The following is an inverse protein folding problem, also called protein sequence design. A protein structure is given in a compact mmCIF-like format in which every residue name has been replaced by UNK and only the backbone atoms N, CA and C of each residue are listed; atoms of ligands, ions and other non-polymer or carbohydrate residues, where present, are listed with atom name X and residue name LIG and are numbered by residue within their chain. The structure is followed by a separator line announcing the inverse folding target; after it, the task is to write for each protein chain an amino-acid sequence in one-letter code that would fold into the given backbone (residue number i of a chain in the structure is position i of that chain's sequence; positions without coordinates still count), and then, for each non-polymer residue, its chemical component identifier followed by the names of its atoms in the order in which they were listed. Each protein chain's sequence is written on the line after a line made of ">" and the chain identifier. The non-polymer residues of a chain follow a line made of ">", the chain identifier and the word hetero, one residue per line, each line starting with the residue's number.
data_IF_220252656715
#
_entry.id   IF_220252656715
#
_cell.length_a   1.000
_cell.length_b   1.000
_cell.length_c   1.000
_cell.angle_alpha   90.00
_cell.angle_beta   90.00
_cell.angle_gamma   90.00
#
_symmetry.space_group_name_H-M   'P 1'
#
loop_
_entity.id
_entity.type
_entity.pdbx_description
1 polymer ?
#
# COMPACT_ATOMS: atom_id res chain seq x y z
N UNK A 1 11.02 3.53 -6.82
CA UNK A 1 10.19 4.20 -5.48
C UNK A 1 11.81 4.55 -4.73
N UNK A 2 11.54 5.45 -3.68
CA UNK A 2 12.67 5.69 -2.99
C UNK A 2 12.37 5.34 -1.48
N UNK A 3 13.00 4.86 -0.78
CA UNK A 3 12.99 4.59 1.18
C UNK A 3 14.10 5.62 1.64
N UNK A 4 13.76 6.54 2.39
CA UNK A 4 14.61 7.47 3.26
C UNK A 4 14.16 7.14 4.33
N UNK A 5 15.76 7.20 5.12
CA UNK A 5 15.56 6.67 6.84
C UNK A 5 16.73 8.62 7.60
N UNK A 6 15.98 9.11 7.86
CA UNK A 6 17.06 10.00 8.20
C UNK A 6 17.77 9.91 9.50
N UNK A 7 17.62 9.12 10.41
CA UNK A 7 17.89 8.32 11.90
C UNK A 7 19.33 7.99 11.55
N UNK A 8 19.13 6.71 10.28
CA UNK A 8 20.19 6.56 9.84
C UNK A 8 21.07 6.99 8.80
N UNK A 9 20.57 8.61 8.52
CA UNK A 9 21.28 9.20 7.08
C UNK A 9 21.42 8.44 6.05
N UNK A 10 20.59 7.02 5.61
CA UNK A 10 20.45 6.45 4.34
C UNK A 10 19.34 7.33 3.28
N UNK A 11 19.39 6.86 2.18
CA UNK A 11 18.29 6.99 1.22
C UNK A 11 18.53 5.68 0.09
N UNK A 12 17.87 5.12 -0.73
CA UNK A 12 17.62 3.91 -0.98
C UNK A 12 16.65 3.90 -2.02
N UNK A 13 16.89 3.80 -3.49
CA UNK A 13 16.37 3.61 -4.56
C UNK A 13 15.76 2.09 -4.90
N UNK A 14 14.68 2.29 -5.16
CA UNK A 14 14.17 0.53 -5.25
C UNK A 14 13.37 0.70 -6.88
N UNK A 15 14.21 0.31 -8.06
CA UNK A 15 13.79 0.00 -9.08
C UNK A 15 12.26 -1.01 -9.07
N UNK A 16 11.45 -0.39 -9.84
CA UNK A 16 9.69 -1.15 -9.76
C UNK A 16 9.70 -1.43 -11.08
N UNK A 17 9.74 -2.18 -11.81
CA UNK A 17 9.32 -2.66 -13.16
C UNK A 17 7.67 -2.95 -13.20
N UNK A 18 6.84 -2.76 -14.74
CA UNK A 18 5.73 -3.22 -14.39
C UNK A 18 5.52 -4.64 -14.00
N UNK A 19 4.64 -4.90 -13.07
CA UNK A 19 3.96 -5.78 -12.95
C UNK A 19 4.80 -6.32 -11.58
N UNK A 20 5.52 -5.92 -10.88
CA UNK A 20 6.27 -6.17 -9.93
C UNK A 20 5.64 -6.01 -8.66
N UNK A 21 5.89 -6.66 -7.50
CA UNK A 21 5.42 -6.88 -6.12
C UNK A 21 6.25 -5.85 -5.16
N UNK A 22 6.06 -4.86 -4.30
CA UNK A 22 6.73 -4.06 -3.36
C UNK A 22 6.02 -4.66 -1.87
N UNK A 23 6.49 -5.72 -1.32
CA UNK A 23 6.14 -6.44 0.00
C UNK A 23 7.27 -5.00 1.30
N UNK A 24 6.34 -4.36 2.08
CA UNK A 24 7.09 -3.57 3.31
C UNK A 24 6.42 -4.25 4.17
N UNK A 25 7.01 -4.62 5.33
CA UNK A 25 7.07 -4.93 6.58
C UNK A 25 8.32 -4.28 7.77
N UNK A 26 7.79 -4.57 8.75
CA UNK A 26 8.89 -4.26 10.38
C UNK A 26 9.26 -2.73 9.67
N UNK A 27 10.74 -2.76 9.91
CA UNK A 27 10.92 -1.27 9.95
C UNK A 27 11.47 -0.85 9.06
N UNK A 28 11.28 -1.35 7.47
CA UNK A 28 11.00 -0.71 6.25
C UNK A 28 10.02 0.06 6.28
N UNK A 29 8.87 -0.42 7.04
CA UNK A 29 6.87 0.17 6.83
C UNK A 29 6.89 1.58 8.14
N UNK A 30 7.31 1.23 9.09
CA UNK A 30 7.09 1.98 10.33
C UNK A 30 8.14 2.55 10.34
N UNK A 31 9.37 2.53 10.39
CA UNK A 31 10.52 3.40 10.68
C UNK A 31 11.07 4.50 9.35
N UNK A 32 10.62 3.94 7.89
CA UNK A 32 11.35 4.36 6.88
C UNK A 32 10.39 5.01 5.79
N UNK A 33 10.42 6.52 5.28
CA UNK A 33 9.50 6.97 4.56
C UNK A 33 9.27 6.58 3.02
N UNK A 34 8.64 6.05 2.39
CA UNK A 34 8.54 6.02 0.96
C UNK A 34 7.91 6.91 0.34
N UNK A 35 8.43 7.00 -0.79
CA UNK A 35 7.78 8.18 -1.88
C UNK A 35 8.58 7.94 -3.31
N UNK A 36 7.61 8.52 -4.25
CA UNK A 36 7.85 8.81 -5.74
C UNK A 36 8.50 10.46 -5.81
N UNK A 37 10.28 10.67 -6.42
CA UNK A 37 10.05 11.71 -6.72
C UNK A 37 9.40 12.04 -8.21
N UNK A 38 9.26 13.35 -8.24
CA UNK A 38 8.99 13.82 -9.97
C UNK A 38 9.50 13.64 -10.66
N UNK A 39 11.27 13.55 -10.14
CA UNK A 39 12.09 13.28 -11.35
C UNK A 39 12.28 12.04 -12.30
N UNK A 40 11.76 11.12 -11.36
CA UNK A 40 11.63 9.38 -11.51
C UNK A 40 10.31 8.98 -12.02
N UNK A 41 9.47 10.21 -12.43
CA UNK A 41 8.00 9.78 -13.17
C UNK A 41 8.68 9.59 -14.65
N UNK A 42 8.11 8.37 -15.58
CA UNK A 42 8.59 8.30 -17.27
C UNK A 42 7.28 8.43 -18.14
N UNK A 43 6.53 8.22 -17.39
CA UNK A 43 4.96 7.92 -17.89
C UNK A 43 3.90 7.56 -16.66
N UNK A 44 2.68 7.52 -17.26
CA UNK A 44 1.95 6.68 -16.60
C UNK A 44 1.43 5.34 -15.96
N UNK A 45 1.29 5.35 -14.55
CA UNK A 45 1.90 4.18 -13.97
C UNK A 45 0.39 4.15 -12.82
N UNK A 46 -0.07 3.23 -12.92
CA UNK A 46 -0.99 2.73 -11.96
C UNK A 46 -0.22 2.01 -11.02
N UNK A 47 -0.99 1.93 -9.43
CA UNK A 47 -0.27 1.10 -8.53
C UNK A 47 -1.38 0.17 -7.79
N UNK A 48 -1.57 -0.66 -7.51
CA UNK A 48 -2.48 -1.09 -6.10
C UNK A 48 -1.37 -1.57 -4.95
N UNK A 49 -2.42 -0.68 -3.76
CA UNK A 49 -1.79 -1.07 -2.55
C UNK A 49 -2.81 -1.67 -1.80
N UNK A 50 -2.73 -3.37 -1.41
CA UNK A 50 -3.02 -3.96 -0.19
C UNK A 50 -2.25 -4.00 1.20
N UNK A 51 -3.36 -3.65 2.16
CA UNK A 51 -3.00 -3.83 3.29
C UNK A 51 -4.26 -4.20 4.24
N UNK A 52 -4.20 -5.12 5.35
CA UNK A 52 -4.77 -5.24 6.63
C UNK A 52 -4.89 -3.63 7.78
N UNK A 53 -6.47 -4.34 7.60
CA UNK A 53 -6.61 -2.78 8.68
C UNK A 53 -6.04 -2.85 9.85
N UNK A 54 -5.67 -1.42 10.28
CA UNK A 54 -4.29 -1.07 11.37
C UNK A 54 -5.41 -1.46 12.73
N UNK A 55 -4.43 -2.34 13.65
CA UNK A 55 -5.37 -3.09 14.93
C UNK A 55 -6.34 -2.04 15.50
N UNK A 56 -6.21 -0.68 15.37
CA UNK A 56 -7.35 -0.06 15.90
C UNK A 56 -8.63 -0.07 15.50
N UNK A 57 -8.59 -0.50 14.18
CA UNK A 57 -9.92 -0.96 13.25
C UNK A 57 -10.08 -2.32 13.09
N UNK A 58 -9.62 -3.40 13.95
CA UNK A 58 -9.97 -4.87 14.56
C UNK A 58 -10.61 -5.11 15.20
N UNK A 59 -11.57 -6.11 15.17
CA UNK A 59 -11.74 -6.32 16.48
C UNK A 59 -11.37 -6.19 17.88
N UNK A 60 -12.40 -5.44 18.70
CA UNK A 60 -11.33 -5.09 20.13
C UNK A 60 -10.38 -3.55 20.17
N UNK A 61 -10.38 -3.27 19.02
CA UNK A 61 -9.58 -1.29 18.35
C UNK A 61 -10.65 -0.46 19.01
N UNK A 62 -10.34 0.48 19.09
CA UNK A 62 -11.08 1.70 19.56
C UNK A 62 -12.06 1.88 18.56
N UNK A 63 -11.49 1.66 17.24
CA UNK A 63 -12.58 2.45 16.14
C UNK A 63 -13.11 1.01 15.41
N UNK A 64 -12.67 0.01 15.90
CA UNK A 64 -13.44 -1.01 15.00
C UNK A 64 -15.17 -1.10 15.18
N UNK A 65 -16.23 -0.39 16.37
CA UNK A 65 -17.51 -0.62 16.27
C UNK A 65 -18.37 0.51 15.18
N UNK A 66 -17.19 1.52 15.19
CA UNK A 66 -17.66 3.43 14.29
C UNK A 66 -17.18 3.10 13.08
N UNK A 67 -15.99 2.21 12.69
CA UNK A 67 -15.26 1.65 11.31
C UNK A 67 -15.02 0.52 10.55
N UNK A 68 -14.21 0.14 11.57
CA UNK A 68 -13.52 -1.30 11.30
C UNK A 68 -14.60 -2.22 10.87
N UNK A 69 -15.59 -2.37 11.87
CA UNK A 69 -16.37 -3.80 11.25
C UNK A 69 -17.15 -3.26 9.79
N UNK A 70 -17.18 -2.44 9.66
CA UNK A 70 -18.11 -1.77 7.72
C UNK A 70 -16.74 -2.16 6.64
N UNK A 71 -16.18 -1.67 7.02
CA UNK A 71 -14.59 -1.65 6.02
C UNK A 71 -14.32 -2.93 6.11
N UNK A 72 -14.12 -3.73 7.25
CA UNK A 72 -14.02 -5.09 6.74
C UNK A 72 -14.81 -5.59 5.58
N UNK A 73 -15.96 -5.76 6.35
CA UNK A 73 -17.05 -5.94 5.45
C UNK A 73 -17.14 -5.83 4.39
N UNK A 74 -16.94 -4.58 3.67
CA UNK A 74 -16.75 -4.30 1.90
C UNK A 74 -15.33 -4.66 1.82
N UNK A 75 -13.80 -4.78 2.32
CA UNK A 75 -13.07 -5.20 2.13
C UNK A 75 -13.80 -7.14 1.71
N UNK A 76 -14.21 -7.39 1.90
CA UNK A 76 -14.21 -8.84 1.58
C UNK A 76 -15.26 -9.37 0.72
N UNK A 77 -15.86 -8.10 0.14
CA UNK A 77 -16.83 -8.22 -1.15
C UNK A 77 -16.21 -8.57 -2.54
N UNK A 78 -16.61 -9.66 -2.92
CA UNK A 78 -15.72 -10.45 -3.97
C UNK A 78 -16.79 -9.43 -5.40
N UNK A 79 -15.90 -8.37 -5.80
CA UNK A 79 -16.09 -7.69 -6.83
C UNK A 79 -16.50 -9.11 -8.19
N UNK A 80 -17.64 -9.13 -8.91
CA UNK A 80 -17.69 -10.41 -9.75
C UNK A 80 -16.93 -9.64 -11.03
N UNK A 81 -16.01 -10.12 -11.48
CA UNK A 81 -15.24 -9.66 -12.96
C UNK A 81 -16.12 -10.17 -14.21
N UNK A 82 -17.28 -9.52 -14.41
CA UNK A 82 -17.90 -9.44 -15.59
C UNK A 82 -17.35 -8.59 -16.55
N UNK A 83 -17.21 -8.94 -17.53
CA UNK A 83 -17.05 -8.64 -19.11
C UNK A 83 -16.04 -7.13 -18.74
N UNK A 84 -14.97 -7.49 -18.19
CA UNK A 84 -14.10 -6.24 -17.80
C UNK A 84 -13.07 -6.61 -19.12
N UNK A 85 -12.78 -6.18 -20.35
CA UNK A 85 -11.74 -6.61 -20.89
C UNK A 85 -10.82 -5.44 -20.65
N UNK A 86 -10.29 -5.13 -19.49
CA UNK A 86 -8.96 -4.85 -18.63
C UNK A 86 -7.81 -5.40 -19.56
N UNK A 87 -7.28 -5.16 -20.73
CA UNK A 87 -6.01 -5.64 -21.07
C UNK A 87 -4.45 -4.91 -20.08
N UNK A 88 -4.29 -5.42 -19.20
CA UNK A 88 -2.81 -4.86 -18.69
C UNK A 88 -2.23 -4.76 -19.16
#
# INVERSE_FOLDING_TARGET
>A
MTLSNESKSFLCYVHMPHRSLICMADECRYDWKHGVHANHIRGRRIALTMREPAKDFQEGGELYEKYGAELIRLGNIRVPLANSSIIL
#
